data_IF_169443937856
#
_entry.id   IF_169443937856
#
_cell.length_a   1.000
_cell.length_b   1.000
_cell.length_c   1.000
_cell.angle_alpha   90.00
_cell.angle_beta   90.00
_cell.angle_gamma   90.00
#
_symmetry.space_group_name_H-M   'P 1'
#
loop_
_entity.id
_entity.type
_entity.pdbx_description
1 polymer ?
#
# COMPACT_ATOMS: atom_id res chain seq x y z
N UNK A 1 25.10 0.32 20.54
CA UNK A 1 25.96 0.71 19.45
C UNK A 1 26.41 -1.16 18.86
N UNK A 2 27.18 -1.66 20.03
CA UNK A 2 27.33 -3.34 20.05
C UNK A 2 26.46 -4.12 19.97
N UNK A 3 25.35 -3.97 19.59
CA UNK A 3 24.25 -5.00 19.45
C UNK A 3 24.45 -5.16 17.92
N UNK A 4 25.01 -4.33 17.15
CA UNK A 4 24.52 -4.10 15.34
C UNK A 4 26.19 -4.57 15.05
N UNK A 5 27.16 -5.27 16.00
CA UNK A 5 28.11 -5.53 15.44
C UNK A 5 28.74 -6.87 14.47
N UNK A 6 27.50 -7.54 15.16
CA UNK A 6 27.32 -9.00 14.95
C UNK A 6 26.37 -9.22 13.54
N UNK A 7 25.95 -8.39 12.82
CA UNK A 7 24.70 -8.09 11.81
C UNK A 7 25.46 -8.81 10.56
N UNK A 8 24.81 -10.04 9.93
CA UNK A 8 25.38 -10.53 8.73
C UNK A 8 24.43 -10.25 7.74
N UNK A 9 23.35 -9.93 7.76
CA UNK A 9 22.35 -9.49 6.46
C UNK A 9 21.61 -8.14 7.11
N UNK A 10 21.52 -7.38 5.60
CA UNK A 10 20.00 -6.30 5.64
C UNK A 10 19.41 -6.59 5.04
N UNK A 11 18.25 -6.35 4.59
CA UNK A 11 16.98 -6.47 3.79
C UNK A 11 16.50 -4.97 4.27
N UNK A 12 16.06 -4.53 3.01
CA UNK A 12 15.46 -3.01 2.55
C UNK A 12 14.36 -3.36 1.81
N UNK A 13 13.41 -3.54 2.20
CA UNK A 13 12.10 -3.84 1.45
C UNK A 13 11.43 -1.77 1.07
N UNK A 14 10.66 -2.36 -0.01
CA UNK A 14 10.53 -1.18 -0.63
C UNK A 14 11.58 -0.32 -1.48
N UNK A 15 12.56 -1.13 -1.93
CA UNK A 15 13.75 0.05 -2.25
C UNK A 15 13.05 1.06 -3.28
N UNK A 16 12.05 0.57 -3.52
CA UNK A 16 11.38 1.72 -5.00
C UNK A 16 10.95 2.89 -3.79
N UNK A 17 10.73 3.20 -2.96
CA UNK A 17 10.44 4.53 -2.30
C UNK A 17 11.45 5.31 -1.70
N UNK A 18 12.72 4.53 -1.57
CA UNK A 18 14.14 5.41 -1.34
C UNK A 18 15.03 5.51 -2.04
N UNK A 19 15.03 5.30 -3.76
CA UNK A 19 15.50 5.61 -4.95
C UNK A 19 14.74 7.33 -5.30
N UNK A 20 15.81 8.58 -5.20
CA UNK A 20 15.58 9.87 -5.14
C UNK A 20 14.83 10.25 -4.00
N UNK A 21 14.70 10.06 -3.00
CA UNK A 21 14.65 11.07 -1.63
C UNK A 21 15.76 11.13 -0.39
N UNK A 22 15.26 12.32 0.49
CA UNK A 22 16.02 12.19 1.01
C UNK A 22 16.40 10.95 2.24
N UNK A 23 15.13 10.52 2.20
CA UNK A 23 15.32 9.26 3.10
C UNK A 23 16.10 7.98 2.51
N UNK A 24 16.59 8.08 1.11
CA UNK A 24 17.34 7.24 0.61
C UNK A 24 18.37 7.57 0.91
N UNK A 25 18.93 8.62 0.59
CA UNK A 25 20.16 9.54 1.12
C UNK A 25 20.84 9.08 2.63
N UNK A 26 19.98 9.11 3.25
CA UNK A 26 19.98 8.69 4.91
C UNK A 26 20.49 7.09 5.05
N UNK A 27 19.73 6.87 4.71
CA UNK A 27 19.84 5.12 4.32
C UNK A 27 21.34 4.36 3.46
N UNK A 28 21.33 5.13 2.72
CA UNK A 28 22.83 4.69 2.12
C UNK A 28 23.98 5.40 3.11
N UNK A 29 24.18 6.55 3.89
CA UNK A 29 24.96 6.57 4.94
C UNK A 29 24.75 5.54 6.28
N UNK A 30 23.95 5.53 6.37
CA UNK A 30 23.38 4.16 7.44
C UNK A 30 24.00 3.21 6.94
N UNK A 31 23.96 2.78 5.72
CA UNK A 31 24.22 1.11 5.71
C UNK A 31 26.34 1.30 5.39
N UNK A 32 26.86 2.67 4.96
CA UNK A 32 28.24 2.55 4.88
C UNK A 32 28.69 2.97 6.42
N UNK A 33 28.14 3.21 7.14
CA UNK A 33 27.84 3.26 9.11
C UNK A 33 28.24 2.34 9.68
N UNK A 34 27.56 1.39 8.93
CA UNK A 34 26.75 0.09 9.46
C UNK A 34 27.86 -1.15 8.61
N UNK A 35 28.61 -0.69 7.61
CA UNK A 35 29.78 -2.14 7.22
C UNK A 35 31.15 -0.92 8.04
N UNK A 36 31.48 -0.29 8.33
CA UNK A 36 32.38 0.68 9.02
C UNK A 36 32.25 -0.40 10.79
N UNK A 37 31.13 -0.62 11.06
CA UNK A 37 30.63 -1.66 12.47
C UNK A 37 30.97 -2.90 12.25
N UNK A 38 29.86 -3.66 11.54
CA UNK A 38 30.08 -4.70 10.99
C UNK A 38 30.53 -5.36 9.75
N UNK A 39 31.67 -5.52 9.13
CA UNK A 39 32.12 -5.37 8.10
C UNK A 39 31.86 -6.81 7.14
N UNK A 40 31.07 -6.69 5.87
CA UNK A 40 31.16 -7.85 5.10
C UNK A 40 29.23 -8.68 5.31
N UNK A 41 28.50 -7.35 5.90
CA UNK A 41 27.13 -8.17 5.58
C UNK A 41 26.15 -8.18 4.05
N UNK A 42 25.80 -9.03 3.96
CA UNK A 42 24.66 -8.87 2.68
C UNK A 42 24.09 -7.79 2.67
N UNK A 43 23.36 -7.57 1.55
CA UNK A 43 22.99 -6.61 1.47
C UNK A 43 21.83 -7.24 0.71
N UNK A 44 20.33 -7.18 0.88
CA UNK A 44 19.31 -7.41 0.33
C UNK A 44 18.45 -6.21 -0.24
N UNK A 45 18.45 -6.06 -1.23
CA UNK A 45 17.07 -4.85 -1.61
C UNK A 45 15.69 -5.85 -2.11
N UNK A 46 14.52 -5.33 -1.94
CA UNK A 46 13.28 -6.35 -2.80
C UNK A 46 12.54 -4.77 -3.06
N UNK A 47 11.75 -5.04 -3.82
CA UNK A 47 10.95 -3.93 -4.56
C UNK A 47 10.09 -5.00 -5.37
N UNK A 48 8.65 -4.77 -5.26
CA UNK A 48 7.52 -5.11 -6.43
C UNK A 48 7.48 -4.08 -7.84
N UNK A 49 8.22 -3.37 -7.83
CA UNK A 49 7.93 -1.88 -8.47
C UNK A 49 9.43 -1.27 -9.18
N UNK A 50 9.68 -1.29 -10.00
CA UNK A 50 11.05 -0.73 -10.23
C UNK A 50 11.31 0.09 -11.65
N UNK A 51 11.22 1.17 -11.67
CA UNK A 51 11.34 1.87 -12.90
C UNK A 51 12.91 1.98 -13.89
N UNK A 52 13.84 1.75 -12.41
CA UNK A 52 15.24 1.85 -13.13
C UNK A 52 15.96 0.90 -12.05
N UNK A 53 16.27 -0.54 -12.48
CA UNK A 53 16.53 -1.54 -11.74
C UNK A 53 18.19 -0.43 -11.59
N UNK A 54 19.32 -0.56 -12.33
CA UNK A 54 20.71 -0.19 -12.23
C UNK A 54 20.40 1.35 -11.09
N UNK A 55 19.59 2.08 -10.86
CA UNK A 55 19.76 3.20 -10.30
C UNK A 55 19.28 2.78 -8.80
N UNK A 56 18.75 1.85 -8.62
CA UNK A 56 18.17 1.31 -7.29
C UNK A 56 19.37 0.31 -6.87
N UNK A 57 19.78 -0.31 -7.54
CA UNK A 57 20.99 -0.86 -7.59
C UNK A 57 22.34 -0.36 -6.87
N UNK A 58 21.97 0.59 -7.69
CA UNK A 58 23.91 1.86 -7.90
C UNK A 58 23.71 1.92 -5.96
N UNK A 59 22.20 2.73 -5.58
CA UNK A 59 22.32 3.26 -4.71
C UNK A 59 22.01 2.03 -3.37
N UNK A 60 22.13 0.94 -3.14
CA UNK A 60 22.03 0.36 -2.02
C UNK A 60 23.81 -0.40 -2.29
N UNK A 61 24.08 -0.63 -3.54
CA UNK A 61 25.63 -1.25 -3.48
C UNK A 61 26.76 -0.27 -3.73
N UNK A 62 26.24 0.62 -4.61
CA UNK A 62 27.69 1.43 -5.03
C UNK A 62 28.38 0.86 -5.84
N UNK A 63 29.47 0.64 -5.47
CA UNK A 63 30.62 -0.25 -6.16
C UNK A 63 30.50 -1.66 -5.97
N UNK A 64 29.66 -2.08 -5.23
CA UNK A 64 29.77 -3.55 -4.83
C UNK A 64 29.38 -4.49 -5.29
N UNK A 65 29.48 -5.58 -5.70
CA UNK A 65 29.17 -7.08 -7.20
C UNK A 65 27.67 -6.84 -6.16
N UNK A 66 26.49 -6.99 -6.99
CA UNK A 66 25.40 -7.58 -6.62
C UNK A 66 25.07 -8.22 -7.87
N UNK A 67 23.65 -8.99 -7.82
CA UNK A 67 23.19 -9.90 -8.61
C UNK A 67 21.48 -9.49 -8.61
N UNK A 68 20.96 -9.24 -9.79
CA UNK A 68 19.73 -8.90 -10.09
C UNK A 68 18.72 -9.77 -10.21
N UNK A 69 17.65 -10.67 -9.25
CA UNK A 69 16.83 -11.58 -9.92
C UNK A 69 15.38 -11.18 -9.77
N UNK A 70 14.89 -11.59 -10.83
CA UNK A 70 13.61 -11.12 -10.91
C UNK A 70 12.81 -11.94 -11.29
N UNK A 71 11.07 -11.80 -11.18
CA UNK A 71 10.35 -12.93 -11.41
C UNK A 71 9.73 -12.53 -12.30
N UNK A 72 9.53 -13.36 -13.59
CA UNK A 72 8.12 -12.64 -14.14
C UNK A 72 7.17 -13.09 -13.89
N UNK A 73 6.65 -13.09 -13.04
CA UNK A 73 5.21 -13.61 -12.51
C UNK A 73 3.95 -12.49 -13.17
N UNK A 74 3.64 -12.67 -14.45
CA UNK A 74 2.07 -12.23 -14.84
C UNK A 74 1.45 -12.19 -13.30
N UNK A 75 1.13 -11.22 -13.26
CA UNK A 75 -0.10 -10.69 -12.42
C UNK A 75 -1.61 -10.79 -13.21
N UNK A 76 -2.31 -11.57 -12.95
CA UNK A 76 -3.37 -10.98 -14.50
C UNK A 76 -4.68 -10.30 -13.19
N UNK A 77 -4.98 -8.91 -13.39
CA UNK A 77 -5.97 -7.73 -12.85
C UNK A 77 -7.18 -7.83 -13.51
N UNK A 78 -8.12 -8.10 -12.73
CA UNK A 78 -9.77 -8.24 -13.49
C UNK A 78 -10.24 -6.69 -12.86
N UNK A 79 -9.70 -5.65 -13.96
CA UNK A 79 -10.24 -4.35 -13.67
C UNK A 79 -11.46 -3.78 -14.22
N UNK A 80 -12.41 -3.14 -13.19
CA UNK A 80 -13.88 -2.98 -13.50
C UNK A 80 -13.66 -1.45 -13.00
N UNK A 81 -14.75 -0.47 -14.15
CA UNK A 81 -14.63 1.14 -13.54
C UNK A 81 -16.17 0.62 -13.74
N UNK A 82 -16.70 1.36 -12.53
CA UNK A 82 -17.97 1.50 -12.12
C UNK A 82 -18.17 2.77 -11.67
N UNK A 83 -19.39 3.44 -12.11
CA UNK A 83 -19.84 4.66 -11.69
C UNK A 83 -21.17 4.50 -11.87
N UNK A 84 -21.76 4.02 -10.37
CA UNK A 84 -23.31 3.91 -9.73
C UNK A 84 -23.77 5.29 -9.87
N UNK A 85 -25.11 4.74 -10.23
CA UNK A 85 -25.83 6.92 -10.29
C UNK A 85 -27.11 6.68 -9.61
N UNK A 86 -27.65 5.47 -9.27
CA UNK A 86 -28.99 5.34 -8.70
C UNK A 86 -28.75 3.98 -7.51
N UNK A 87 -29.54 4.25 -6.17
CA UNK A 87 -29.61 3.12 -5.07
C UNK A 87 -31.12 2.84 -5.26
N UNK A 88 -31.41 1.58 -4.85
CA UNK A 88 -32.88 1.38 -4.26
C UNK A 88 -32.69 1.56 -2.61
N UNK A 89 -34.00 2.00 -2.36
CA UNK A 89 -33.86 2.17 -0.52
C UNK A 89 -32.51 3.33 0.02
N UNK A 90 -32.27 4.14 -0.66
CA UNK A 90 -31.45 5.07 -0.75
C UNK A 90 -31.59 6.70 0.40
N UNK A 91 -33.03 6.45 0.25
CA UNK A 91 -33.88 8.11 0.97
C UNK A 91 -32.72 8.07 2.35
N UNK A 92 -33.05 6.84 2.63
CA UNK A 92 -32.70 7.48 4.90
C UNK A 92 -31.06 7.57 4.40
N UNK A 93 -29.67 7.07 3.83
CA UNK A 93 -28.74 7.67 4.01
C UNK A 93 -28.63 8.64 3.06
N UNK A 94 -29.36 9.38 2.52
CA UNK A 94 -29.06 10.73 1.85
C UNK A 94 -29.66 11.51 2.55
N UNK A 95 -30.58 11.38 3.61
CA UNK A 95 -31.13 12.22 4.71
C UNK A 95 -30.25 12.63 5.84
N UNK A 96 -29.92 11.09 6.45
CA UNK A 96 -28.85 11.21 7.40
C UNK A 96 -27.62 11.64 7.00
N UNK A 97 -26.60 11.41 5.89
CA UNK A 97 -25.77 11.95 5.71
C UNK A 97 -25.07 13.26 4.79
N UNK A 98 -26.77 13.64 4.26
CA UNK A 98 -27.27 14.99 3.56
C UNK A 98 -26.07 14.64 2.10
N UNK A 99 -26.08 13.31 1.68
CA UNK A 99 -25.62 13.18 0.32
C UNK A 99 -26.64 13.32 -1.12
N UNK A 100 -26.26 13.05 -2.40
CA UNK A 100 -27.27 13.09 -3.64
C UNK A 100 -26.98 11.43 -3.48
N UNK A 101 -28.07 11.05 -4.74
CA UNK A 101 -28.17 9.57 -5.51
C UNK A 101 -27.42 9.28 -5.14
N UNK A 102 -26.00 9.61 -6.72
CA UNK A 102 -25.50 9.06 -7.05
C UNK A 102 -23.89 8.40 -5.77
N UNK A 103 -23.76 9.88 -5.20
CA UNK A 103 -22.82 9.25 -3.53
C UNK A 103 -23.54 8.28 -2.81
N UNK A 104 -24.56 7.79 -2.79
CA UNK A 104 -25.56 6.60 -1.86
C UNK A 104 -25.44 5.06 -2.85
N UNK A 105 -25.79 5.78 -4.17
CA UNK A 105 -25.31 4.30 -5.32
C UNK A 105 -23.60 4.08 -4.69
N UNK A 106 -22.94 4.75 -4.97
CA UNK A 106 -21.31 4.52 -5.02
C UNK A 106 -21.12 4.01 -3.38
N UNK A 107 -22.02 4.10 -1.96
CA UNK A 107 -21.45 3.50 -1.22
C UNK A 107 -22.49 1.74 -0.88
N UNK A 108 -23.61 2.04 -1.57
CA UNK A 108 -23.90 0.56 -1.70
C UNK A 108 -23.39 -0.42 -2.48
N UNK A 109 -22.35 0.56 -3.83
CA UNK A 109 -21.56 -0.68 -4.59
C UNK A 109 -20.43 -1.08 -4.09
N UNK A 110 -19.73 -0.25 -3.06
CA UNK A 110 -18.98 -0.54 -2.14
C UNK A 110 -19.39 -1.34 -0.74
N UNK A 111 -20.07 -1.33 -0.47
CA UNK A 111 -20.98 -2.55 0.27
C UNK A 111 -21.43 -3.62 -0.15
N UNK A 112 -22.12 -3.77 -1.38
CA UNK A 112 -22.25 -5.33 -2.14
C UNK A 112 -20.80 -5.62 -2.50
N UNK A 113 -20.09 -5.34 -2.81
CA UNK A 113 -18.09 -5.35 -3.11
C UNK A 113 -17.56 -6.07 -1.59
N UNK A 114 -17.63 -5.35 -0.83
CA UNK A 114 -17.40 -5.94 0.81
C UNK A 114 -17.76 -7.06 0.83
N UNK A 115 -19.44 -7.34 0.53
CA UNK A 115 -20.10 -8.39 1.55
C UNK A 115 -19.53 -9.72 0.03
N UNK A 116 -19.62 -9.50 -1.56
CA UNK A 116 -18.99 -10.57 -2.20
C UNK A 116 -17.99 -11.48 -1.62
N UNK A 117 -17.14 -10.90 -1.08
CA UNK A 117 -15.52 -10.60 -0.94
C UNK A 117 -15.18 -11.25 -0.01
N UNK A 118 -14.19 -12.39 0.68
CA UNK A 118 -13.63 -12.14 2.10
C UNK A 118 -12.82 -11.31 2.42
N UNK A 119 -12.25 -10.57 1.87
CA UNK A 119 -11.57 -9.51 2.79
C UNK A 119 -11.45 -8.21 1.66
N UNK A 120 -11.68 -6.94 1.64
CA UNK A 120 -11.29 -5.87 1.06
C UNK A 120 -10.57 -4.86 1.37
N UNK A 121 -9.81 -4.10 0.95
CA UNK A 121 -8.80 -2.95 1.50
C UNK A 121 -9.90 -1.72 0.30
N UNK A 122 -9.89 -0.66 0.98
CA UNK A 122 -10.74 0.49 0.61
C UNK A 122 -9.79 1.38 0.34
N UNK A 123 -9.36 2.20 -0.49
CA UNK A 123 -7.99 3.46 -0.94
C UNK A 123 -9.46 4.64 -0.81
N UNK A 124 -8.83 5.60 -0.21
CA UNK A 124 -9.79 6.89 -0.01
C UNK A 124 -7.91 7.82 0.16
N UNK A 125 -8.24 8.94 -0.73
CA UNK A 125 -7.34 10.38 -0.99
C UNK A 125 -7.04 10.93 0.46
N UNK A 126 -7.68 11.10 1.66
CA UNK A 126 -7.72 11.46 2.44
C UNK A 126 -7.60 10.96 3.83
N UNK A 127 -7.54 11.26 4.84
CA UNK A 127 -7.57 10.66 6.08
C UNK A 127 -9.27 10.81 6.70
N UNK A 128 -9.37 12.27 6.62
CA UNK A 128 -11.13 12.74 6.13
C UNK A 128 -12.17 11.83 5.45
N UNK A 129 -11.81 11.77 4.19
CA UNK A 129 -12.73 10.71 3.43
C UNK A 129 -12.99 9.62 4.05
N UNK A 130 -11.96 8.46 4.49
CA UNK A 130 -11.54 7.38 5.01
C UNK A 130 -12.49 7.53 5.86
N UNK A 131 -12.31 8.22 7.03
CA UNK A 131 -13.45 8.26 8.20
C UNK A 131 -14.41 8.49 8.07
N UNK A 132 -14.55 9.58 6.90
CA UNK A 132 -16.19 9.80 6.64
C UNK A 132 -16.95 8.57 5.65
N UNK A 133 -16.13 7.96 5.20
CA UNK A 133 -16.50 6.39 4.09
C UNK A 133 -17.15 5.85 5.40
N UNK A 134 -15.87 5.42 5.98
CA UNK A 134 -15.62 4.21 7.38
C UNK A 134 -17.59 4.97 8.19
N UNK A 135 -17.26 5.84 8.61
CA UNK A 135 -18.71 6.12 9.18
C UNK A 135 -20.08 5.25 8.39
N UNK A 136 -19.86 5.97 7.09
CA UNK A 136 -20.86 5.85 6.55
C UNK A 136 -21.08 4.17 6.24
N UNK A 137 -20.11 3.06 6.10
CA UNK A 137 -20.34 1.83 5.74
C UNK A 137 -20.68 1.36 6.98
N UNK A 138 -20.04 1.33 8.47
CA UNK A 138 -21.03 1.35 9.57
C UNK A 138 -22.24 1.50 9.79
N UNK A 139 -22.25 2.75 9.57
CA UNK A 139 -24.59 3.09 9.57
C UNK A 139 -24.74 2.09 8.49
N UNK A 140 -24.63 1.98 7.27
CA UNK A 140 -25.06 1.13 6.47
C UNK A 140 -25.22 -0.27 7.02
N UNK A 141 -24.27 -0.68 7.55
CA UNK A 141 -24.14 -2.45 8.00
C UNK A 141 -25.05 -2.60 8.97
N UNK A 142 -25.28 -1.80 10.20
CA UNK A 142 -26.32 -1.95 11.17
C UNK A 142 -28.00 -1.55 10.93
N UNK A 143 -28.03 -1.91 9.66
CA UNK A 143 -29.27 -1.69 8.77
C UNK A 143 -29.41 -2.84 7.95
N UNK A 144 -28.38 -3.76 7.21
CA UNK A 144 -28.40 -4.56 5.89
C UNK A 144 -27.72 -5.70 6.03
N UNK A 145 -26.82 -5.75 7.42
CA UNK A 145 -25.44 -6.10 7.17
C UNK A 145 -25.26 -7.17 5.99
N UNK A 146 -23.71 -6.56 5.84
CA UNK A 146 -22.63 -6.50 5.14
C UNK A 146 -21.81 -6.97 5.20
N UNK A 147 -21.24 -6.57 6.31
CA UNK A 147 -19.73 -7.02 6.79
C UNK A 147 -19.52 -8.66 7.77
N UNK A 148 -17.97 -8.77 7.77
CA UNK A 148 -17.93 -10.38 8.44
C UNK A 148 -18.42 -9.60 10.01
N UNK A 149 -19.28 -10.61 10.81
CA UNK A 149 -19.43 -10.39 12.30
C UNK A 149 -18.56 -10.67 12.76
#
# INVERSE_FOLDING_TARGET
RDSLKNVKVVVVDELHELYYNKRGAQLSVALERLEALAPGFQRIGISATIGNVDEACRFIFSERKYVVIGSDTEKTFDIKIEMPERAKDSEEIKEFFSIDEAAAARIYRIASLIKESDATIVFANTRQAVEALGRKLLYLDKKTEFGPL
#
